data_IF_184308484357
#
_entry.id   IF_184308484357
#
_cell.length_a   1.000
_cell.length_b   1.000
_cell.length_c   1.000
_cell.angle_alpha   90.00
_cell.angle_beta   90.00
_cell.angle_gamma   90.00
#
_symmetry.space_group_name_H-M   'P 1'
#
loop_
_entity.id
_entity.type
_entity.pdbx_description
1 polymer ?
#
# COMPACT_ATOMS: atom_id res chain seq x y z
N UNK A 1 -2.44 26.28 26.72
CA UNK A 1 -1.90 25.36 25.77
C UNK A 1 -3.29 25.45 24.47
N UNK A 2 -2.56 26.09 23.39
CA UNK A 2 -3.35 26.06 22.50
C UNK A 2 -4.26 24.76 21.98
N UNK A 3 -5.23 24.79 22.14
CA UNK A 3 -5.66 23.66 21.72
C UNK A 3 -5.59 23.40 20.24
N UNK A 4 -5.03 22.76 19.89
CA UNK A 4 -4.68 22.57 18.39
C UNK A 4 -6.06 21.80 17.81
N UNK A 5 -6.65 22.55 16.90
CA UNK A 5 -7.49 21.90 16.00
C UNK A 5 -8.09 20.39 16.06
N UNK A 6 -8.94 19.81 17.09
CA UNK A 6 -9.18 18.05 16.80
C UNK A 6 -9.38 17.32 15.70
N UNK A 7 -9.78 18.17 14.25
CA UNK A 7 -9.66 17.50 13.28
C UNK A 7 -8.54 17.47 12.90
N UNK A 8 -7.56 18.23 12.90
CA UNK A 8 -6.13 18.23 12.53
C UNK A 8 -5.30 16.86 13.37
N UNK A 9 -5.88 16.49 14.17
CA UNK A 9 -5.50 15.59 15.07
C UNK A 9 -5.99 14.12 14.39
N UNK A 10 -7.27 13.81 13.84
CA UNK A 10 -7.61 12.93 13.20
C UNK A 10 -7.53 12.81 11.51
N UNK A 11 -6.85 13.75 11.05
CA UNK A 11 -6.51 13.36 9.70
C UNK A 11 -4.79 13.38 9.68
N UNK A 12 -4.12 13.77 10.86
CA UNK A 12 -3.01 13.20 10.98
C UNK A 12 -2.73 11.64 11.24
N UNK A 13 -3.57 11.04 12.26
CA UNK A 13 -4.18 9.73 12.62
C UNK A 13 -4.42 9.16 11.54
N UNK A 14 -5.16 9.56 10.42
CA UNK A 14 -5.76 8.73 9.20
C UNK A 14 -4.76 8.78 8.29
N UNK A 15 -4.19 9.77 8.18
CA UNK A 15 -2.79 9.57 6.63
C UNK A 15 -1.91 8.78 7.52
N UNK A 16 -1.30 8.77 8.65
CA UNK A 16 -0.29 7.67 9.29
C UNK A 16 -1.19 5.87 8.97
N UNK A 17 -2.75 5.71 8.71
CA UNK A 17 -3.02 4.59 8.82
C UNK A 17 -3.19 4.52 6.67
N UNK A 18 -3.11 5.37 6.47
CA UNK A 18 -2.70 4.84 4.72
C UNK A 18 -1.07 4.72 4.46
N UNK A 19 -0.87 5.70 5.18
CA UNK A 19 0.76 5.42 4.69
C UNK A 19 1.53 4.51 5.41
N UNK A 20 0.72 3.92 6.30
CA UNK A 20 1.87 2.50 6.93
C UNK A 20 0.81 1.38 5.89
N UNK A 21 -0.50 0.93 5.65
CA UNK A 21 -1.12 0.30 4.66
C UNK A 21 -0.20 0.33 3.22
N UNK A 22 -0.37 1.28 2.92
CA UNK A 22 0.76 1.79 1.51
C UNK A 22 2.20 1.34 1.24
N UNK A 23 3.25 1.56 2.85
CA UNK A 23 4.05 0.74 2.80
C UNK A 23 4.15 -1.08 2.70
N UNK A 24 2.99 -1.68 3.43
CA UNK A 24 2.54 -2.65 3.82
C UNK A 24 2.53 -3.48 1.87
N UNK A 25 1.95 -2.97 1.19
CA UNK A 25 1.26 -3.35 -0.58
C UNK A 25 2.83 -2.98 -0.77
N UNK A 26 3.82 -2.25 -1.20
CA UNK A 26 4.46 -1.92 -2.02
C UNK A 26 5.98 -3.16 -1.44
N UNK A 27 5.68 -3.69 -0.19
CA UNK A 27 6.56 -4.54 0.57
C UNK A 27 6.27 -5.90 -0.31
N UNK A 28 5.23 -5.81 0.42
CA UNK A 28 3.99 -8.07 -0.27
C UNK A 28 4.81 -7.43 -2.36
N UNK A 29 4.37 -6.53 -2.52
CA UNK A 29 4.72 -6.29 -4.15
C UNK A 29 6.06 -6.45 -4.58
N UNK A 30 7.17 -6.08 -3.67
CA UNK A 30 8.70 -6.46 -4.15
C UNK A 30 9.05 -7.95 -3.68
N UNK A 31 8.00 -8.92 -2.74
CA UNK A 31 8.72 -9.90 -2.46
C UNK A 31 7.84 -10.71 -3.83
N UNK A 32 6.61 -10.13 -4.28
CA UNK A 32 6.57 -10.75 -5.80
C UNK A 32 7.21 -10.92 -6.77
N UNK A 33 7.63 -9.51 -6.60
CA UNK A 33 8.55 -9.46 -8.23
C UNK A 33 10.04 -10.47 -7.52
N UNK A 34 10.35 -10.71 -6.60
CA UNK A 34 11.43 -11.00 -6.26
C UNK A 34 11.33 -12.58 -6.56
N UNK A 35 10.15 -13.50 -5.95
CA UNK A 35 9.59 -14.75 -6.39
C UNK A 35 9.70 -14.60 -7.78
N UNK A 36 8.90 -13.94 -8.51
CA UNK A 36 9.14 -14.16 -9.87
C UNK A 36 10.14 -14.13 -10.52
N UNK A 37 11.64 -13.50 -10.56
CA UNK A 37 12.28 -13.29 -10.69
C UNK A 37 12.90 -14.53 -10.30
N UNK A 38 13.01 -15.03 -9.29
CA UNK A 38 13.66 -16.30 -8.67
C UNK A 38 13.03 -17.49 -9.55
N UNK A 39 11.86 -17.45 -10.10
CA UNK A 39 11.20 -18.88 -10.46
C UNK A 39 11.86 -18.60 -12.01
N UNK A 40 11.83 -17.46 -12.75
CA UNK A 40 12.49 -17.24 -14.19
C UNK A 40 13.96 -17.74 -14.08
N UNK A 41 14.53 -17.26 -12.76
CA UNK A 41 15.77 -18.18 -13.16
C UNK A 41 15.96 -19.73 -12.77
N UNK A 42 14.95 -19.86 -11.94
CA UNK A 42 15.03 -21.42 -12.16
C UNK A 42 14.81 -22.25 -13.39
N UNK A 43 13.94 -22.01 -14.01
CA UNK A 43 13.75 -22.00 -15.84
C UNK A 43 14.77 -22.22 -16.69
N UNK A 44 15.15 -20.60 -16.33
CA UNK A 44 16.57 -20.68 -17.36
C UNK A 44 17.55 -21.17 -17.29
N UNK A 45 18.13 -21.72 -15.72
CA UNK A 45 18.96 -22.81 -15.27
C UNK A 45 18.92 -23.83 -15.62
N UNK A 46 17.64 -24.84 -16.13
CA UNK A 46 17.00 -25.79 -16.09
C UNK A 46 17.23 -26.79 -15.08
N UNK A 47 16.39 -26.26 -14.04
CA UNK A 47 16.10 -27.21 -12.64
C UNK A 47 15.03 -27.80 -12.75
N UNK A 48 14.82 -28.97 -12.25
CA UNK A 48 14.07 -30.30 -12.52
C UNK A 48 12.51 -29.90 -12.23
N UNK A 49 11.28 -30.49 -12.56
CA UNK A 49 10.54 -29.50 -12.34
C UNK A 49 9.50 -29.80 -11.05
N UNK A 50 10.48 -30.28 -10.16
CA UNK A 50 10.00 -30.21 -8.41
C UNK A 50 10.51 -29.31 -8.17
N UNK A 51 11.70 -28.59 -7.88
CA UNK A 51 12.59 -27.48 -8.09
C UNK A 51 11.82 -26.41 -8.45
N UNK A 52 10.91 -26.40 -9.67
CA UNK A 52 10.10 -24.83 -10.67
C UNK A 52 8.78 -25.15 -10.00
N UNK A 53 8.07 -26.53 -9.49
CA UNK A 53 6.75 -26.31 -8.72
C UNK A 53 7.08 -25.53 -7.64
N UNK A 54 7.50 -26.34 -6.74
CA UNK A 54 8.17 -25.85 -5.46
C UNK A 54 8.28 -24.39 -5.47
N UNK A 55 9.09 -23.49 -6.42
CA UNK A 55 8.77 -21.99 -6.42
C UNK A 55 7.68 -21.46 -6.86
N UNK A 56 7.17 -22.12 -7.85
CA UNK A 56 5.69 -21.59 -8.05
C UNK A 56 4.51 -21.50 -6.78
N UNK A 57 4.51 -22.70 -5.75
CA UNK A 57 3.91 -22.26 -4.66
C UNK A 57 4.01 -21.20 -3.97
N UNK A 58 5.47 -20.88 -3.34
CA UNK A 58 6.19 -20.27 -3.00
C UNK A 58 5.35 -18.43 -3.46
N UNK A 59 5.87 -18.20 -4.70
CA UNK A 59 5.52 -17.16 -5.48
C UNK A 59 3.96 -17.37 -5.32
N UNK A 60 2.88 -18.31 -4.97
CA UNK A 60 1.38 -18.01 -4.82
C UNK A 60 1.21 -17.82 -3.96
N UNK A 61 1.99 -18.24 -2.60
CA UNK A 61 1.68 -17.96 -1.03
C UNK A 61 2.44 -16.50 -1.07
N UNK A 62 3.66 -15.84 -1.82
CA UNK A 62 2.92 -14.22 -1.51
C UNK A 62 2.17 -13.53 -1.75
N UNK A 63 1.76 -14.02 -3.42
CA UNK A 63 0.54 -12.84 -4.15
C UNK A 63 -0.48 -13.38 -3.00
N UNK A 64 -0.86 -14.18 -2.23
CA UNK A 64 -1.97 -14.13 -1.70
C UNK A 64 -2.36 -12.85 -0.31
N UNK A 65 -0.94 -12.41 -0.23
CA UNK A 65 -1.06 -11.38 0.59
C UNK A 65 -1.45 -9.94 -0.10
N UNK A 66 -1.33 -9.87 -1.58
CA UNK A 66 -1.66 -8.64 -1.70
C UNK A 66 -3.16 -7.91 -1.89
N UNK A 67 -3.93 -8.89 -1.88
CA UNK A 67 -5.89 -8.78 -2.21
C UNK A 67 -5.99 -7.90 -1.06
N UNK A 68 -5.56 -8.60 0.35
CA UNK A 68 -6.03 -8.19 1.28
C UNK A 68 -5.57 -6.77 1.62
N UNK A 69 -4.42 -6.46 1.29
CA UNK A 69 -3.48 -5.22 1.43
C UNK A 69 -4.35 -4.19 0.79
N UNK A 70 -4.40 -4.44 -0.32
CA UNK A 70 -5.03 -3.59 -1.66
C UNK A 70 -6.45 -3.17 -1.14
N UNK A 71 -7.46 -4.01 -0.58
CA UNK A 71 -8.81 -3.58 -0.11
C UNK A 71 -8.58 -2.74 0.86
N UNK A 72 -7.96 -3.07 1.80
CA UNK A 72 -7.19 -2.31 3.32
C UNK A 72 -7.14 -0.87 3.06
N UNK A 73 -6.08 -0.76 1.75
CA UNK A 73 -5.52 0.42 1.47
C UNK A 73 -6.91 1.06 0.99
N UNK A 74 -7.29 0.85 -0.61
CA UNK A 74 -9.05 1.26 -0.57
C UNK A 74 -9.61 1.94 0.19
N UNK A 75 -10.42 1.05 1.35
CA UNK A 75 -10.91 1.77 2.26
C UNK A 75 -10.54 2.76 3.01
N UNK A 76 -9.14 2.90 3.50
CA UNK A 76 -8.37 3.41 3.77
C UNK A 76 -8.24 5.12 3.52
N UNK A 77 -7.85 4.92 2.42
CA UNK A 77 -7.91 6.00 0.64
C UNK A 77 -9.12 6.15 1.31
N UNK A 78 -9.99 6.15 0.56
CA UNK A 78 -11.69 6.36 0.56
C UNK A 78 -12.16 7.07 1.96
N UNK A 79 -11.72 6.79 3.36
CA UNK A 79 -12.11 7.55 4.52
C UNK A 79 -10.89 8.74 4.50
N UNK A 80 -9.86 8.98 4.39
CA UNK A 80 -8.99 9.67 4.58
C UNK A 80 -9.37 10.91 3.43
N UNK A 81 -9.70 10.40 2.21
CA UNK A 81 -10.53 11.19 1.06
C UNK A 81 -11.61 11.92 1.10
N UNK A 82 -12.61 11.29 2.02
CA UNK A 82 -13.99 11.79 2.28
C UNK A 82 -13.66 12.79 3.61
N UNK A 83 -12.89 12.15 4.70
CA UNK A 83 -12.34 13.43 5.58
C UNK A 83 -11.78 14.62 5.46
N UNK A 84 -10.70 14.85 3.88
CA UNK A 84 -10.35 15.99 3.27
C UNK A 84 -11.64 16.66 2.88
N UNK A 85 -12.60 16.12 2.22
CA UNK A 85 -13.66 16.97 1.54
C UNK A 85 -14.18 17.79 2.82
N UNK A 86 -15.01 16.94 3.87
CA UNK A 86 -15.23 17.71 4.83
C UNK A 86 -14.80 18.38 5.25
N UNK A 87 -13.25 18.42 5.80
CA UNK A 87 -12.84 19.48 6.26
C UNK A 87 -11.80 20.10 5.34
N UNK A 88 -12.71 20.88 4.17
CA UNK A 88 -11.96 21.53 3.22
C UNK A 88 -11.27 22.98 3.38
N UNK A 89 -12.19 23.49 4.83
CA UNK A 89 -11.63 24.81 5.56
C UNK A 89 -10.35 24.66 6.26
N UNK A 90 -9.60 23.56 6.39
CA UNK A 90 -8.20 23.11 6.63
C UNK A 90 -6.97 23.16 5.77
N UNK A 91 -7.64 23.51 4.50
CA UNK A 91 -6.65 23.18 3.52
C UNK A 91 -5.13 23.58 3.27
N UNK A 92 -5.44 24.78 4.22
CA UNK A 92 -3.71 25.72 4.55
C UNK A 92 -2.66 25.08 5.14
N UNK A 93 -3.38 24.27 6.34
CA UNK A 93 -2.84 23.33 7.16
C UNK A 93 -1.39 22.38 6.86
N UNK A 94 -0.40 22.17 7.48
CA UNK A 94 0.57 21.32 6.87
C UNK A 94 -0.06 19.64 6.94
N UNK A 95 -0.93 19.66 7.95
CA UNK A 95 -1.73 18.07 8.38
C UNK A 95 -2.38 18.03 7.25
N UNK A 96 -3.30 18.55 6.59
CA UNK A 96 -4.23 18.49 5.66
C UNK A 96 -3.37 18.30 4.05
N UNK A 97 -1.88 19.05 4.00
CA UNK A 97 -0.98 18.52 2.64
C UNK A 97 -0.58 17.48 2.48
N UNK A 98 0.05 17.25 4.03
CA UNK A 98 0.63 16.51 4.46
C UNK A 98 -0.62 14.83 3.96
N UNK A 99 -1.42 14.93 4.07
CA UNK A 99 -2.73 13.78 3.55
C UNK A 99 -2.80 13.70 2.30
N UNK A 100 -2.78 14.79 1.54
CA UNK A 100 -2.95 14.88 -0.10
C UNK A 100 -1.85 14.40 -0.21
N UNK A 101 -0.98 14.69 0.22
CA UNK A 101 0.25 13.93 -0.82
C UNK A 101 0.22 12.18 -0.03
N UNK A 102 0.17 11.71 0.97
CA UNK A 102 -0.08 10.48 0.85
C UNK A 102 -1.02 9.98 0.57
N UNK A 103 -2.13 10.81 -0.08
CA UNK A 103 -3.67 10.04 -0.82
C UNK A 103 -3.07 9.87 -2.55
N UNK A 104 -2.15 10.83 -2.83
CA UNK A 104 -1.69 10.66 -4.52
C UNK A 104 -0.76 9.63 -4.55
N UNK A 105 0.55 9.05 -3.24
CA UNK A 105 0.86 7.95 -3.08
C UNK A 105 0.37 6.63 -3.06
N UNK A 106 -1.01 6.88 -2.43
CA UNK A 106 -1.76 5.60 -1.79
C UNK A 106 -2.32 5.18 -3.73
N UNK A 107 -2.77 6.26 -3.94
CA UNK A 107 -3.07 6.13 -5.33
C UNK A 107 -2.47 5.41 -6.41
N UNK A 108 -1.43 5.97 -6.56
CA UNK A 108 0.05 5.53 -7.31
C UNK A 108 0.01 3.93 -7.05
N UNK A 109 0.22 3.52 -5.58
CA UNK A 109 0.32 1.97 -5.15
C UNK A 109 -1.11 1.40 -5.63
N UNK A 110 -1.99 1.87 -5.51
CA UNK A 110 -3.58 1.25 -6.23
C UNK A 110 -3.67 0.77 -7.54
N UNK A 111 -3.16 2.04 -7.98
CA UNK A 111 -2.73 1.38 -9.45
C UNK A 111 -2.24 0.84 -10.00
N UNK A 112 -0.57 0.48 -9.49
CA UNK A 112 -0.26 -0.99 -9.64
C UNK A 112 -0.44 -2.30 -9.67
N UNK A 113 -0.72 -2.55 -10.46
CA UNK A 113 -1.09 -3.94 -10.56
C UNK A 113 0.41 -4.71 -10.34
N UNK A 114 0.15 -5.78 -9.71
CA UNK A 114 0.96 -6.75 -9.01
C UNK A 114 -0.25 -8.26 -8.70
#
# INVERSE_FOLDING_TARGET
MSATDPRLRQIKIKTGVVKRIGKEKTMYGKEVLKEEERLEKFKTEGKDEHDIRKQEEVLQESKMMIPDCRRRLMAAHEELTKMLEEEADLNETEEFKAAQEVLEDASKQLAEVQ
#
